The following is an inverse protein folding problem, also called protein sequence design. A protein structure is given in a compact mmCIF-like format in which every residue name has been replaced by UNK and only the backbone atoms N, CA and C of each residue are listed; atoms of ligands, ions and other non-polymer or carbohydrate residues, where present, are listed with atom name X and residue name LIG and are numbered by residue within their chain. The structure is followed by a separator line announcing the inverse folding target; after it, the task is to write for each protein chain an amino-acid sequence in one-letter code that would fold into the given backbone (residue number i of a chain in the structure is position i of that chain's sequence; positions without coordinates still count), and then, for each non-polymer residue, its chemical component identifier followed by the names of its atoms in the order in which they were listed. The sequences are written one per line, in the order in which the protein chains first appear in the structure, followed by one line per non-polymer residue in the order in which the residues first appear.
data_IF_464727945837
#
_entry.id   IF_464727945837
#
_cell.length_a   1.000
_cell.length_b   1.000
_cell.length_c   1.000
_cell.angle_alpha   90.00
_cell.angle_beta   90.00
_cell.angle_gamma   90.00
#
_symmetry.space_group_name_H-M   'P 1'
#
loop_
_entity.id
_entity.type
_entity.pdbx_description
1 polymer ?
#
# COMPACT_ATOMS: atom_id res chain seq x y z
N UNK A 1 -1.60 18.55 51.03
CA UNK A 1 -1.34 17.46 50.12
C UNK A 1 -1.97 16.91 49.14
N UNK A 2 -1.17 17.01 47.82
CA UNK A 2 -1.97 16.77 46.24
C UNK A 2 -2.45 15.50 46.32
N UNK A 3 -3.95 15.20 46.12
CA UNK A 3 -4.27 14.26 45.62
C UNK A 3 -3.82 13.04 44.38
N UNK A 4 -2.64 12.64 44.73
CA UNK A 4 -2.62 10.99 43.34
C UNK A 4 -3.44 10.22 43.32
N UNK A 5 -4.48 11.04 42.16
CA UNK A 5 -5.60 9.67 41.99
C UNK A 5 -4.89 8.96 41.19
N UNK A 6 -5.07 7.58 41.64
CA UNK A 6 -4.12 6.03 41.29
C UNK A 6 -4.68 5.55 39.77
N UNK A 7 -5.82 6.14 39.94
CA UNK A 7 -6.84 5.48 38.28
C UNK A 7 -6.50 6.10 37.30
N UNK A 8 -5.57 7.28 37.18
CA UNK A 8 -5.10 8.32 35.99
C UNK A 8 -4.12 7.43 34.91
N UNK A 9 -3.06 7.09 35.75
CA UNK A 9 -1.95 6.16 35.10
C UNK A 9 -2.74 5.20 34.76
N UNK A 10 -3.29 4.06 34.75
CA UNK A 10 -3.73 2.72 34.62
C UNK A 10 -4.32 2.79 32.61
N UNK A 11 -5.23 4.05 32.81
CA UNK A 11 -5.47 4.46 31.66
C UNK A 11 -5.14 4.54 30.20
N UNK A 12 -3.77 4.93 30.87
CA UNK A 12 -2.49 4.73 29.35
C UNK A 12 -1.37 4.01 29.45
N UNK A 13 -1.71 2.56 30.06
CA UNK A 13 -0.81 1.55 30.63
C UNK A 13 -1.06 0.82 29.17
N UNK A 14 -2.33 -0.19 29.33
CA UNK A 14 -2.77 -0.91 27.81
C UNK A 14 -2.61 -0.21 27.12
N UNK A 15 -3.19 0.86 26.50
CA UNK A 15 -3.08 1.19 24.99
C UNK A 15 -1.18 1.06 24.50
N UNK A 16 -0.78 1.61 25.30
CA UNK A 16 0.94 1.75 25.46
C UNK A 16 1.42 0.67 25.22
N UNK A 17 1.21 -0.04 26.12
CA UNK A 17 1.72 -1.79 25.67
C UNK A 17 1.16 -2.50 24.54
N UNK A 18 -0.22 -2.26 23.82
CA UNK A 18 -0.45 -2.80 22.82
C UNK A 18 0.08 -2.32 21.35
N UNK A 19 0.40 -1.15 21.88
CA UNK A 19 1.14 -0.03 20.41
C UNK A 19 2.29 -0.53 20.72
N UNK A 20 3.25 -0.75 21.68
CA UNK A 20 4.51 -1.34 22.13
C UNK A 20 5.04 -2.69 21.28
N UNK A 21 3.75 -3.65 21.63
CA UNK A 21 3.78 -4.81 21.56
C UNK A 21 3.48 -4.98 20.10
N UNK A 22 2.51 -4.75 19.61
CA UNK A 22 2.40 -4.66 17.66
C UNK A 22 3.92 -3.98 17.23
N UNK A 23 4.13 -2.55 17.57
CA UNK A 23 5.21 -2.18 17.14
C UNK A 23 6.62 -2.86 17.08
N UNK A 24 6.89 -3.88 17.81
CA UNK A 24 7.48 -5.09 18.23
C UNK A 24 7.62 -5.89 17.91
N UNK A 25 6.45 -6.25 17.33
CA UNK A 25 5.99 -7.57 16.52
C UNK A 25 5.74 -7.19 15.12
N UNK A 26 5.42 -6.28 14.60
CA UNK A 26 6.00 -5.76 13.04
C UNK A 26 7.37 -4.94 12.73
N UNK A 27 8.12 -4.73 13.81
CA UNK A 27 9.11 -3.51 13.23
C UNK A 27 9.81 -4.12 11.97
N UNK A 28 9.97 -5.85 11.68
CA UNK A 28 10.79 -6.01 10.24
C UNK A 28 9.86 -5.59 9.55
N UNK A 29 8.72 -5.95 9.46
CA UNK A 29 7.64 -5.24 8.66
C UNK A 29 7.66 -3.54 7.89
N UNK A 30 7.97 -2.72 9.08
CA UNK A 30 7.81 -1.51 9.25
C UNK A 30 8.88 -1.26 8.62
N UNK A 31 9.74 -1.88 9.25
CA UNK A 31 11.38 -1.09 8.53
C UNK A 31 11.79 -1.49 7.16
N UNK A 32 11.09 -2.77 6.47
CA UNK A 32 10.99 -3.26 5.03
C UNK A 32 10.13 -2.18 4.01
N UNK A 33 9.16 -2.20 4.92
CA UNK A 33 7.82 -1.46 3.78
C UNK A 33 8.50 0.06 4.05
N UNK A 34 8.98 0.91 5.11
CA UNK A 34 9.61 1.81 4.81
C UNK A 34 11.05 1.76 3.93
N UNK A 35 11.94 1.23 3.57
CA UNK A 35 12.66 1.08 3.11
C UNK A 35 12.26 1.00 1.44
N UNK A 36 10.65 -0.41 1.00
CA UNK A 36 10.31 0.15 -0.04
C UNK A 36 9.34 0.91 -0.67
N UNK A 37 9.19 2.38 0.31
CA UNK A 37 8.74 3.75 0.04
C UNK A 37 10.04 4.27 -0.10
N UNK A 38 10.88 4.19 0.09
CA UNK A 38 12.36 5.16 -0.41
C UNK A 38 12.79 4.66 -1.24
N UNK A 39 13.09 3.55 -1.58
CA UNK A 39 13.93 3.02 -2.58
C UNK A 39 12.87 2.77 -3.85
N UNK A 40 11.75 1.96 -3.81
CA UNK A 40 11.12 2.12 -5.19
C UNK A 40 10.32 3.55 -5.25
N UNK A 41 10.09 3.71 -6.33
CA UNK A 41 9.93 4.74 -6.91
C UNK A 41 8.23 4.42 -7.71
N UNK A 42 8.18 3.54 -7.72
CA UNK A 42 6.59 3.53 -8.15
C UNK A 42 5.83 3.55 -6.80
N UNK A 43 6.37 3.33 -5.61
CA UNK A 43 5.66 3.61 -4.18
C UNK A 43 6.21 4.48 -3.00
N UNK A 44 6.97 5.56 -3.63
CA UNK A 44 7.23 7.04 -2.98
C UNK A 44 6.07 7.51 -2.46
N UNK A 45 5.40 7.50 -3.02
CA UNK A 45 3.87 8.15 -2.39
C UNK A 45 3.57 7.52 -1.07
N UNK A 46 3.96 6.48 -0.77
CA UNK A 46 3.47 5.86 0.27
C UNK A 46 4.45 6.50 1.97
N UNK A 47 5.48 7.54 1.66
CA UNK A 47 6.16 8.28 2.82
C UNK A 47 4.67 9.04 3.21
N UNK A 48 4.03 9.42 2.38
CA UNK A 48 2.84 10.61 2.47
C UNK A 48 2.34 10.03 3.40
N UNK A 49 1.49 8.68 3.34
CA UNK A 49 0.18 7.71 3.69
C UNK A 49 0.29 7.94 4.72
N UNK A 50 1.52 7.83 5.70
CA UNK A 50 1.11 7.95 7.43
C UNK A 50 1.03 9.25 8.01
N UNK A 51 1.63 9.99 7.33
CA UNK A 51 1.28 12.00 7.69
C UNK A 51 -0.28 12.09 6.96
N UNK A 52 -0.64 11.89 6.57
CA UNK A 52 -2.74 12.03 5.63
C UNK A 52 -3.48 11.50 6.34
N UNK A 53 -2.81 10.04 6.81
CA UNK A 53 -3.51 9.23 8.07
C UNK A 53 -3.65 9.61 8.88
N UNK A 54 -2.59 10.42 9.75
CA UNK A 54 -2.01 11.23 10.92
C UNK A 54 -2.84 12.62 11.02
N UNK A 55 -3.33 13.04 10.26
CA UNK A 55 -3.55 14.71 9.65
C UNK A 55 -5.49 14.41 9.58
N UNK A 56 -6.08 13.14 9.07
CA UNK A 56 -7.32 13.06 9.07
C UNK A 56 -7.83 12.53 10.43
N UNK A 57 -7.00 11.45 11.04
CA UNK A 57 -7.74 11.32 12.33
C UNK A 57 -7.27 12.53 13.13
N UNK A 58 -6.59 13.34 13.38
CA UNK A 58 -6.44 14.52 13.84
C UNK A 58 -7.48 15.50 13.75
N UNK A 59 -8.26 15.73 12.31
CA UNK A 59 -8.98 16.46 11.82
C UNK A 59 -10.23 16.01 13.03
N UNK A 60 -10.27 15.04 12.52
CA UNK A 60 -12.03 14.11 12.67
C UNK A 60 -11.72 13.46 14.41
N UNK A 61 -11.04 13.97 14.70
CA UNK A 61 -10.74 13.11 16.37
C UNK A 61 -12.30 13.15 17.47
N UNK A 62 -12.66 14.33 17.06
CA UNK A 62 -14.37 14.23 18.20
C UNK A 62 -14.91 13.80 17.64
N UNK A 63 -15.43 13.71 16.10
CA UNK A 63 -16.30 12.84 15.40
C UNK A 63 -15.54 11.16 15.44
N UNK A 64 -14.42 10.45 15.72
CA UNK A 64 -13.90 10.04 15.80
C UNK A 64 -14.22 9.26 17.32
N UNK A 65 -14.14 10.18 18.19
CA UNK A 65 -14.49 9.98 19.79
C UNK A 65 -15.90 9.36 20.12
N UNK A 66 -16.55 10.42 19.43
CA UNK A 66 -17.82 10.21 19.51
C UNK A 66 -18.71 8.50 19.21
N UNK A 67 -17.80 8.33 18.10
CA UNK A 67 -18.25 7.10 17.21
C UNK A 67 -17.64 5.81 17.72
N UNK A 68 -17.18 5.79 19.30
CA UNK A 68 -16.44 4.62 19.76
C UNK A 68 -18.04 4.11 20.11
N UNK A 69 -18.10 2.64 20.21
CA UNK A 69 -19.21 1.50 20.62
C UNK A 69 -18.61 0.61 21.66
N UNK A 70 -19.04 -0.36 22.25
CA UNK A 70 -19.06 -1.45 22.99
C UNK A 70 -18.04 -2.17 21.91
N UNK A 71 -17.07 -2.55 22.24
CA UNK A 71 -16.02 -2.88 21.53
C UNK A 71 -16.75 -4.49 21.31
N UNK A 72 -16.17 -5.14 20.25
CA UNK A 72 -16.59 -6.72 20.14
C UNK A 72 -15.54 -7.21 19.75
N UNK A 73 -15.32 -8.27 21.57
CA UNK A 73 -14.50 -8.84 21.56
C UNK A 73 -14.39 -9.86 21.29
N UNK A 74 -15.09 -11.10 20.75
CA UNK A 74 -15.31 -12.32 19.79
C UNK A 74 -14.74 -12.07 18.40
N UNK A 75 -15.35 -10.92 17.57
CA UNK A 75 -15.08 -11.01 16.76
C UNK A 75 -13.50 -9.50 16.27
N UNK A 76 -13.31 -8.84 17.21
CA UNK A 76 -12.09 -8.64 17.62
C UNK A 76 -11.05 -9.02 17.49
N UNK A 77 -10.77 -10.13 18.71
CA UNK A 77 -10.23 -11.11 19.17
C UNK A 77 -9.78 -12.02 17.83
N UNK A 78 -11.25 -12.75 17.51
CA UNK A 78 -10.81 -13.62 15.79
C UNK A 78 -10.27 -12.62 14.94
N UNK A 79 -10.25 -11.59 14.23
CA UNK A 79 -9.34 -10.82 13.71
C UNK A 79 -7.98 -10.77 13.71
N UNK A 80 -8.05 -10.85 14.74
CA UNK A 80 -6.55 -10.69 15.79
C UNK A 80 -5.86 -11.86 15.42
N UNK A 81 -6.08 -13.13 15.92
CA UNK A 81 -5.66 -14.22 15.26
C UNK A 81 -5.75 -14.67 14.05
N UNK A 82 -6.71 -14.20 13.34
CA UNK A 82 -6.46 -14.25 11.68
C UNK A 82 -5.26 -13.45 10.77
N UNK A 83 -4.75 -11.98 11.80
CA UNK A 83 -3.84 -11.53 11.64
C UNK A 83 -2.93 -11.69 11.68
N UNK A 84 -2.46 -12.63 12.87
CA UNK A 84 -1.18 -13.52 14.09
C UNK A 84 -0.57 -14.40 12.93
N UNK A 85 -1.95 -15.15 12.21
CA UNK A 85 -1.50 -16.38 11.37
C UNK A 85 -1.39 -16.10 10.47
N UNK A 86 -1.98 -15.00 9.40
CA UNK A 86 -1.29 -14.68 8.54
C UNK A 86 -0.06 -14.09 8.24
N UNK A 87 0.54 -12.88 9.29
CA UNK A 87 1.51 -12.76 9.71
C UNK A 87 2.90 -13.83 10.13
N UNK A 88 2.47 -14.96 10.52
CA UNK A 88 2.98 -16.48 10.13
C UNK A 88 3.33 -16.93 9.25
N UNK A 89 2.14 -16.99 8.47
CA UNK A 89 2.13 -18.27 7.35
C UNK A 89 2.89 -17.20 6.41
N UNK A 90 2.95 -15.76 6.15
CA UNK A 90 3.79 -14.80 5.73
C UNK A 90 5.25 -14.64 5.28
N UNK A 91 5.37 -14.98 7.13
CA UNK A 91 7.24 -15.07 7.22
C UNK A 91 7.53 -16.83 6.95
N UNK A 92 7.06 -17.62 7.24
CA UNK A 92 7.77 -18.69 6.97
C UNK A 92 7.42 -18.94 5.25
N UNK A 93 6.21 -18.38 4.84
CA UNK A 93 6.50 -18.50 3.38
C UNK A 93 7.31 -17.23 2.67
N UNK A 94 7.87 -16.42 3.44
CA UNK A 94 9.24 -15.71 2.78
C UNK A 94 8.49 -14.29 1.88
N UNK A 95 7.03 -14.21 2.13
CA UNK A 95 6.07 -13.36 1.59
C UNK A 95 5.70 -11.98 2.33
N UNK A 96 6.26 -10.84 1.66
CA UNK A 96 6.61 -9.64 2.81
C UNK A 96 4.95 -9.06 2.00
N UNK A 97 4.26 -9.25 1.08
CA UNK A 97 2.72 -9.01 0.89
C UNK A 97 1.89 -9.54 1.87
N UNK A 98 1.51 -10.16 2.29
CA UNK A 98 1.03 -11.29 3.32
C UNK A 98 1.10 -10.48 4.87
N UNK A 99 2.58 -10.77 4.92
CA UNK A 99 2.75 -10.52 6.09
C UNK A 99 2.13 -8.35 6.45
N UNK A 100 2.19 -7.75 5.40
CA UNK A 100 1.98 -6.17 5.27
C UNK A 100 0.21 -6.26 5.49
N UNK A 101 -0.31 -7.36 5.19
CA UNK A 101 -1.80 -7.39 4.91
C UNK A 101 -2.18 -7.10 6.65
N UNK A 102 -1.40 -8.48 7.04
CA UNK A 102 -1.50 -8.96 8.53
C UNK A 102 -1.48 -7.81 9.32
N UNK A 103 -0.78 -6.79 8.70
CA UNK A 103 -0.45 -5.43 9.53
C UNK A 103 -1.77 -4.86 9.92
N UNK A 104 -2.67 -4.50 8.80
CA UNK A 104 -3.58 -3.70 8.67
C UNK A 104 -4.90 -4.94 9.21
N UNK A 105 -4.83 -5.94 8.88
CA UNK A 105 -5.83 -6.46 10.12
C UNK A 105 -5.60 -6.85 11.38
N UNK A 106 -4.26 -6.66 12.06
CA UNK A 106 -3.56 -6.88 13.30
C UNK A 106 -4.63 -5.39 14.11
N UNK A 107 -3.86 -4.35 13.17
CA UNK A 107 -4.67 -2.74 13.71
C UNK A 107 -6.27 -2.68 13.60
N UNK A 108 -7.07 -3.44 12.33
CA UNK A 108 -8.32 -3.71 12.01
C UNK A 108 -8.84 -4.24 13.77
N UNK A 109 -8.68 -5.47 14.10
CA UNK A 109 -8.73 -6.17 15.18
C UNK A 109 -8.77 -5.50 16.08
N UNK A 110 -7.87 -4.79 16.43
CA UNK A 110 -7.59 -4.23 17.77
C UNK A 110 -8.38 -2.45 17.58
N UNK A 111 -8.65 -2.32 16.46
CA UNK A 111 -9.62 -1.12 16.86
C UNK A 111 -11.03 -1.89 16.90
N UNK A 112 -11.86 -2.60 16.29
CA UNK A 112 -12.95 -3.77 16.42
C UNK A 112 -13.15 -4.35 18.11
N UNK A 113 -11.68 -4.65 18.35
CA UNK A 113 -11.60 -5.12 19.86
C UNK A 113 -12.12 -3.92 21.38
N UNK A 114 -11.37 -2.98 20.82
CA UNK A 114 -11.53 -1.86 22.04
C UNK A 114 -12.44 -1.20 22.01
N UNK A 115 -12.92 -0.42 20.46
CA UNK A 115 -13.55 0.78 20.03
C UNK A 115 -14.75 0.34 19.29
N UNK A 116 -14.92 -0.95 19.01
CA UNK A 116 -16.43 -1.65 17.80
C UNK A 116 -16.25 -1.09 16.43
N UNK A 117 -17.27 -1.61 16.21
CA UNK A 117 -17.37 -1.43 14.06
C UNK A 117 -17.58 0.21 13.98
N UNK A 118 -18.08 0.79 14.33
CA UNK A 118 -18.48 2.22 13.73
C UNK A 118 -17.42 2.94 13.26
N UNK A 119 -16.27 2.99 14.82
CA UNK A 119 -14.93 3.52 14.46
C UNK A 119 -13.98 2.80 13.33
N UNK A 120 -14.24 1.55 13.01
CA UNK A 120 -13.75 0.84 11.71
C UNK A 120 -14.66 1.51 10.79
N UNK A 121 -15.35 1.51 10.30
CA UNK A 121 -16.53 2.73 9.58
C UNK A 121 -16.18 3.89 8.91
N UNK A 122 -15.36 4.45 10.08
CA UNK A 122 -15.28 5.70 9.82
C UNK A 122 -13.67 6.07 9.21
N UNK A 123 -13.06 5.04 10.05
CA UNK A 123 -11.69 4.90 9.60
C UNK A 123 -11.73 4.45 8.09
N UNK A 124 -12.70 3.85 7.20
CA UNK A 124 -12.48 3.14 6.11
C UNK A 124 -11.95 4.01 5.19
N UNK A 125 -11.54 5.05 5.25
CA UNK A 125 -10.22 5.87 4.24
C UNK A 125 -9.09 5.82 4.52
N UNK A 126 -8.84 6.38 5.89
CA UNK A 126 -7.40 5.21 6.27
C UNK A 126 -7.27 4.21 5.97
N UNK A 127 -7.92 3.36 6.65
CA UNK A 127 -7.60 2.04 6.08
C UNK A 127 -7.39 1.60 4.57
N UNK A 128 -7.94 2.33 3.66
CA UNK A 128 -8.20 2.49 2.05
C UNK A 128 -6.67 2.83 1.37
N UNK A 129 -6.34 4.02 2.25
CA UNK A 129 -5.19 4.60 1.97
C UNK A 129 -3.95 3.58 2.93
N UNK A 130 -3.99 2.99 3.80
CA UNK A 130 -2.70 2.53 3.97
C UNK A 130 -2.70 0.99 2.69
N UNK A 131 -3.70 0.69 2.59
CA UNK A 131 -3.64 -0.75 1.61
C UNK A 131 -3.19 -0.16 -0.05
N UNK A 132 -3.34 1.07 -0.18
CA UNK A 132 -2.42 1.36 -1.50
C UNK A 132 -1.43 2.23 -1.22
N UNK A 133 -0.95 1.72 -0.24
CA UNK A 133 0.73 2.42 0.26
C UNK A 133 1.69 1.02 0.24
N UNK A 134 0.93 -0.21 0.34
CA UNK A 134 1.44 -1.50 0.13
C UNK A 134 1.65 -1.94 -0.76
N UNK A 135 3.11 -2.34 -1.48
CA UNK A 135 3.92 -2.49 -2.51
C UNK A 135 2.80 -4.17 -3.15
N UNK A 136 2.16 -4.11 -4.11
CA UNK A 136 1.65 -5.16 -4.83
C UNK A 136 2.68 -6.07 -5.29
N UNK A 137 2.43 -7.66 -5.03
CA UNK A 137 3.32 -8.48 -5.14
C UNK A 137 3.95 -8.30 -6.52
N UNK A 138 5.25 -8.51 -6.95
CA UNK A 138 5.88 -8.56 -8.28
C UNK A 138 5.53 -9.29 -9.07
N UNK A 139 4.88 -10.39 -8.42
CA UNK A 139 4.22 -11.78 -9.50
C UNK A 139 2.91 -11.15 -10.32
N UNK A 140 2.22 -10.56 -9.51
CA UNK A 140 0.76 -9.55 -10.21
C UNK A 140 1.39 -8.86 -10.54
N UNK A 141 2.35 -8.02 -10.51
CA UNK A 141 2.99 -6.79 -11.19
C UNK A 141 3.11 -7.12 -12.67
N UNK A 142 3.59 -8.27 -12.92
CA UNK A 142 4.79 -8.91 -14.40
C UNK A 142 3.39 -9.59 -15.02
N UNK A 143 2.86 -10.01 -14.10
CA UNK A 143 1.49 -10.92 -15.03
C UNK A 143 0.99 -9.75 -15.74
N UNK A 144 1.18 -8.20 -15.55
CA UNK A 144 0.16 -7.57 -15.78
C UNK A 144 0.85 -6.74 -16.77
N UNK A 145 2.01 -6.12 -16.35
CA UNK A 145 3.21 -5.57 -17.01
C UNK A 145 3.99 -6.13 -18.89
N UNK A 146 3.70 -7.99 -18.65
CA UNK A 146 4.36 -7.88 -19.44
C UNK A 146 3.86 -8.45 -20.69
N UNK A 147 1.95 -8.82 -20.82
CA UNK A 147 1.21 -8.64 -21.36
C UNK A 147 0.80 -7.11 -22.43
N UNK A 148 1.32 -6.01 -21.69
CA UNK A 148 0.69 -4.44 -21.78
C UNK A 148 2.70 -4.33 -22.56
N UNK A 149 3.52 -4.83 -22.50
CA UNK A 149 4.97 -4.55 -23.22
C UNK A 149 4.79 -5.58 -24.32
N UNK A 150 4.30 -6.52 -24.70
CA UNK A 150 4.04 -7.69 -25.87
C UNK A 150 3.03 -6.05 -26.98
N UNK A 151 1.95 -6.26 -25.86
CA UNK A 151 0.97 -5.03 -26.93
C UNK A 151 1.14 -3.95 -27.54
N UNK A 152 2.49 -3.13 -26.81
CA UNK A 152 2.90 -2.40 -26.85
C UNK A 152 4.20 -2.54 -28.05
N UNK A 153 4.73 -2.93 -27.65
CA UNK A 153 5.68 -3.38 -28.98
C UNK A 153 5.20 -3.93 -30.12
N UNK A 154 3.88 -4.31 -30.68
CA UNK A 154 3.44 -4.60 -31.52
C UNK A 154 2.85 -3.40 -32.09
N UNK A 155 2.37 -2.67 -31.30
CA UNK A 155 1.65 -1.12 -32.08
C UNK A 155 2.98 -0.18 -32.83
N UNK A 156 4.31 -0.46 -31.25
CA UNK A 156 5.11 0.22 -32.02
C UNK A 156 5.89 -0.27 -33.28
N UNK A 157 5.99 -1.30 -33.78
CA UNK A 157 6.42 -2.18 -34.74
C UNK A 157 5.58 -1.93 -35.87
N UNK A 158 4.22 -1.70 -36.04
CA UNK A 158 3.15 -1.90 -36.67
C UNK A 158 3.41 0.16 -37.57
N UNK A 159 3.84 0.62 -36.11
CA UNK A 159 3.82 2.44 -36.75
C UNK A 159 5.02 2.79 -36.96
N UNK A 160 6.14 1.68 -36.77
CA UNK A 160 6.92 1.66 -37.62
C UNK A 160 7.54 1.57 -38.98
N UNK A 161 6.81 0.31 -39.21
CA UNK A 161 6.58 -0.52 -40.73
C UNK A 161 6.05 0.74 -41.82
N UNK A 162 4.82 1.45 -41.11
CA UNK A 162 4.35 2.66 -41.94
C UNK A 162 5.27 3.71 -42.42
N UNK A 163 6.52 3.65 -42.28
CA UNK A 163 7.45 4.52 -42.42
C UNK A 163 8.27 3.77 -43.12
N UNK A 164 8.34 2.78 -43.82
CA UNK A 164 9.36 1.58 -44.16
C UNK A 164 10.46 1.44 -43.76
N UNK A 165 10.36 1.68 -42.45
CA UNK A 165 11.86 1.13 -41.98
C UNK A 165 11.79 -0.18 -41.56
N UNK A 166 12.86 -1.10 -41.76
CA UNK A 166 13.64 -2.54 -41.45
C UNK A 166 13.09 -2.18 -40.25
N UNK A 167 12.51 -3.29 -39.68
CA UNK A 167 12.22 -3.72 -38.29
C UNK A 167 11.98 -5.50 -37.55
N UNK A 168 12.50 -5.84 -36.75
CA UNK A 168 12.33 -6.89 -36.09
C UNK A 168 12.32 -6.99 -35.05
N UNK A 169 10.82 -7.90 -34.63
CA UNK A 169 10.52 -8.06 -32.85
C UNK A 169 11.05 -9.21 -32.11
N UNK A 170 11.48 -9.41 -31.08
CA UNK A 170 12.07 -10.05 -30.14
C UNK A 170 11.26 -10.08 -28.95
N UNK A 171 10.35 -10.68 -28.73
CA UNK A 171 9.28 -10.62 -27.57
C UNK A 171 8.98 -8.84 -27.14
N UNK A 172 9.55 -8.39 -26.16
CA UNK A 172 9.19 -6.99 -25.70
C UNK A 172 10.68 -5.92 -26.55
N UNK A 173 11.76 -6.49 -27.05
CA UNK A 173 12.62 -5.85 -27.94
C UNK A 173 12.72 -5.32 -28.96
N UNK A 174 12.49 -4.17 -29.70
CA UNK A 174 12.17 -3.74 -30.99
C UNK A 174 13.91 -3.66 -31.94
N UNK A 175 14.39 -4.33 -32.91
CA UNK A 175 15.46 -4.27 -33.07
C UNK A 175 15.77 -3.57 -34.72
N UNK A 176 16.09 -2.42 -34.75
CA UNK A 176 15.69 -1.39 -36.02
C UNK A 176 17.20 -0.93 -36.73
N UNK A 177 16.77 -1.07 -37.77
CA UNK A 177 18.19 -0.31 -38.83
C UNK A 177 17.59 1.07 -39.85
N UNK A 178 17.85 2.20 -39.20
CA UNK A 178 16.99 3.16 -39.74
C UNK A 178 18.43 3.13 -41.37
N UNK A 179 17.47 4.03 -42.26
CA UNK A 179 18.11 4.05 -43.21
C UNK A 179 19.23 5.15 -43.27
N UNK A 180 21.02 4.30 -43.98
CA UNK A 180 21.89 4.99 -43.78
C UNK A 180 22.57 4.69 -42.70
N UNK A 181 21.88 3.82 -41.41
CA UNK A 181 22.84 3.34 -40.63
C UNK A 181 23.55 2.30 -41.21
N UNK A 182 24.65 2.14 -40.56
CA UNK A 182 25.47 0.69 -40.48
C UNK A 182 25.37 -0.35 -39.24
N UNK A 183 24.93 0.48 -38.34
CA UNK A 183 24.12 -0.03 -37.02
C UNK A 183 23.31 -0.68 -36.28
N UNK A 184 22.67 -1.80 -36.00
CA UNK A 184 21.25 -2.39 -35.71
C UNK A 184 20.93 -1.18 -34.15
N UNK A 185 19.80 -0.61 -33.96
CA UNK A 185 19.70 -0.20 -32.90
C UNK A 185 18.86 -1.07 -31.94
N UNK A 186 18.70 -1.66 -30.61
CA UNK A 186 18.11 -2.17 -30.25
C UNK A 186 17.11 -1.69 -28.91
N UNK A 187 15.81 -1.31 -29.19
CA UNK A 187 15.10 -0.52 -28.78
C UNK A 187 14.31 -1.34 -27.87
N UNK A 188 14.54 -1.83 -26.63
CA UNK A 188 13.62 -2.67 -25.29
C UNK A 188 12.37 -1.45 -25.09
N UNK A 189 10.79 -2.32 -25.04
CA UNK A 189 9.71 -1.75 -24.76
C UNK A 189 10.28 -1.66 -22.99
N UNK A 190 10.85 -1.24 -22.15
CA UNK A 190 10.95 -1.09 -20.64
C UNK A 190 9.46 -0.87 -20.04
N UNK A 191 9.43 -2.22 -18.94
CA UNK A 191 8.16 -1.52 -18.23
C UNK A 191 7.39 -0.73 -17.82
N UNK A 192 6.38 -0.61 -18.22
CA UNK A 192 5.09 0.72 -17.70
C UNK A 192 5.37 1.70 -16.06
N UNK A 193 7.24 2.30 -16.23
CA UNK A 193 7.35 2.49 -14.75
C UNK A 193 6.30 3.78 -14.58
N UNK A 194 6.49 4.56 -15.90
CA UNK A 194 5.51 5.79 -15.40
C UNK A 194 4.00 5.80 -15.38
N UNK A 195 3.33 4.98 -15.93
CA UNK A 195 2.16 4.68 -16.24
C UNK A 195 1.43 3.84 -15.11
N UNK A 196 2.07 3.44 -14.45
CA UNK A 196 1.25 2.24 -13.87
C UNK A 196 1.43 3.26 -11.72
N UNK A 197 3.12 4.18 -12.29
CA UNK A 197 3.34 5.02 -10.92
C UNK A 197 2.54 6.21 -11.03
N UNK A 198 2.33 6.64 -11.96
CA UNK A 198 1.07 7.94 -12.30
C UNK A 198 -0.36 7.30 -11.82
N UNK A 199 -0.85 5.97 -11.88
CA UNK A 199 -2.12 6.00 -11.93
C UNK A 199 -2.42 5.52 -10.29
N UNK A 200 -1.37 4.87 -9.36
CA UNK A 200 -1.44 4.77 -8.11
C UNK A 200 -0.98 6.20 -7.18
N UNK A 201 -0.62 7.14 -8.02
CA UNK A 201 -0.30 8.75 -6.97
C UNK A 201 -1.77 9.22 -7.42
N UNK A 202 -2.32 8.80 -8.60
CA UNK A 202 -3.60 9.74 -8.85
C UNK A 202 -4.54 9.36 -7.85
N UNK A 203 -4.95 7.87 -8.16
CA UNK A 203 -5.53 7.05 -7.29
C UNK A 203 -5.58 7.66 -6.10
N UNK A 204 -4.16 7.68 -5.11
CA UNK A 204 -4.14 8.33 -3.94
C UNK A 204 -4.30 9.57 -3.87
N UNK A 205 -4.06 10.18 -4.21
CA UNK A 205 -4.28 11.84 -4.71
C UNK A 205 -6.30 12.10 -4.89
N UNK A 206 -6.71 11.30 -5.75
CA UNK A 206 -7.99 11.31 -5.87
C UNK A 206 -8.75 11.23 -4.70
N UNK A 207 -8.00 10.05 -3.72
CA UNK A 207 -8.96 9.70 -2.47
C UNK A 207 -8.99 10.74 -1.73
N UNK A 208 -7.82 10.77 -1.18
CA UNK A 208 -7.19 12.14 -0.54
C UNK A 208 -8.63 13.14 -1.03
N UNK A 209 -8.30 13.87 -1.88
CA UNK A 209 -9.14 15.08 -2.54
C UNK A 209 -10.61 15.11 -2.29
N UNK A 210 -10.87 13.70 -2.65
CA UNK A 210 -12.47 13.50 -2.76
C UNK A 210 -13.27 13.09 -1.12
N UNK A 211 -12.14 13.05 -0.22
CA UNK A 211 -12.23 13.06 1.03
C UNK A 211 -12.45 14.48 1.67
N UNK A 212 -11.77 15.12 1.29
CA UNK A 212 -11.57 16.91 1.74
C UNK A 212 -12.60 17.69 0.92
N UNK A 213 -12.94 16.94 -0.07
CA UNK A 213 -14.18 18.24 -0.63
C UNK A 213 -15.21 18.49 -0.20
N UNK A 214 -15.59 19.37 0.58
CA UNK A 214 -17.06 18.95 0.86
C UNK A 214 -18.49 18.67 0.30
N UNK A 215 -19.19 18.01 0.61
CA UNK A 215 -20.61 17.44 -0.08
C UNK A 215 -21.43 18.67 -0.34
#
# INVERSE_FOLDING_TARGET
MPDSNPNKSSKWIVPAAVVGAVGFLYFSVLAKLGYDWWTDENYSHGLLVPLVIGAIIWLERDKLSSSTDAGSRIAGSGTVITAFVLLLAGTLGSELFTQRISLVLMTAGILLYFFGRRLLVNLAVPFTLLILAIPIPQIIFNRISFPLQLWASQVSVWGIRLVDIPVVRKGNVIDILPKGATQVLSLEVVEACSGIRSLMTLVTLALVLAYFTPR
#
